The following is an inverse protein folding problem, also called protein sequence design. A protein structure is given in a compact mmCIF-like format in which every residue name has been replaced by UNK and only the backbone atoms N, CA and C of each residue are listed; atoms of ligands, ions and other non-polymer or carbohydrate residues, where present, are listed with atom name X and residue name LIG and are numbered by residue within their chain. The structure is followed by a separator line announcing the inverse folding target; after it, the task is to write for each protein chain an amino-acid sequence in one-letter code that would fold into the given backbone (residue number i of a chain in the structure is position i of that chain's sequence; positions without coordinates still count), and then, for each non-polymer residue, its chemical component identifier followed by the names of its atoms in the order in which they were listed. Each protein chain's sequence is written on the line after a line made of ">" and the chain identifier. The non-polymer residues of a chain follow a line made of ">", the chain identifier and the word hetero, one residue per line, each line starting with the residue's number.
data_IF_508395706208
#
_entry.id   IF_508395706208
#
_cell.length_a   1.000
_cell.length_b   1.000
_cell.length_c   1.000
_cell.angle_alpha   90.00
_cell.angle_beta   90.00
_cell.angle_gamma   90.00
#
_symmetry.space_group_name_H-M   'P 1'
#
loop_
_entity.id
_entity.type
_entity.pdbx_description
1 polymer ?
#
# COMPACT_ATOMS: atom_id res chain seq x y z
N UNK A 1 -26.44 -6.18 22.62
CA UNK A 1 -27.04 -5.33 23.00
C UNK A 1 -27.94 -4.87 21.79
N UNK A 2 -29.09 -4.71 21.53
CA UNK A 2 -29.80 -4.47 20.20
C UNK A 2 -30.57 -3.33 20.42
N UNK A 3 -30.43 -1.91 19.89
CA UNK A 3 -31.08 -0.87 19.92
C UNK A 3 -31.35 -0.91 18.66
N UNK A 4 -33.27 -0.68 18.75
CA UNK A 4 -33.77 -0.41 17.59
C UNK A 4 -34.15 1.27 17.49
N UNK A 5 -33.89 1.66 16.18
CA UNK A 5 -34.23 3.07 15.90
C UNK A 5 -34.97 3.51 14.65
N UNK A 6 -36.40 4.00 15.18
CA UNK A 6 -37.15 4.23 13.98
C UNK A 6 -37.16 5.85 13.55
N UNK A 7 -36.37 5.58 12.20
CA UNK A 7 -36.37 7.33 11.20
C UNK A 7 -37.67 6.98 10.41
N UNK A 8 -37.89 8.05 10.04
CA UNK A 8 -38.72 8.67 9.37
C UNK A 8 -38.44 9.63 8.47
N UNK A 9 -38.74 9.08 6.73
CA UNK A 9 -38.02 9.89 6.01
C UNK A 9 -39.40 10.46 4.72
N UNK A 10 -39.80 11.65 4.89
CA UNK A 10 -40.80 12.59 3.91
C UNK A 10 -40.05 13.21 2.52
N UNK A 11 -40.30 12.46 1.58
CA UNK A 11 -39.74 12.47 0.44
C UNK A 11 -40.88 13.48 -0.46
N UNK A 12 -41.28 14.69 -0.49
CA UNK A 12 -42.20 15.67 -1.41
C UNK A 12 -41.62 15.56 -2.77
N UNK A 13 -42.67 15.21 -3.32
CA UNK A 13 -42.20 15.62 -5.51
C UNK A 13 -43.01 16.21 -5.71
N UNK A 14 -43.21 17.18 -6.92
CA UNK A 14 -44.13 17.91 -7.48
C UNK A 14 -44.14 16.69 -8.49
N UNK A 15 -45.71 16.69 -8.42
CA UNK A 15 -46.50 15.36 -9.73
C UNK A 15 -46.38 15.74 -10.86
N UNK A 16 -46.36 17.16 -11.23
CA UNK A 16 -45.82 17.60 -12.55
C UNK A 16 -45.13 17.92 -13.36
N UNK A 17 -43.85 17.23 -12.67
CA UNK A 17 -42.37 17.45 -12.54
C UNK A 17 -41.52 16.64 -12.67
N UNK A 18 -41.04 16.12 -13.85
CA UNK A 18 -40.10 15.00 -13.61
C UNK A 18 -38.54 15.41 -12.93
N UNK A 19 -38.21 14.77 -11.81
CA UNK A 19 -37.10 15.10 -11.19
C UNK A 19 -36.01 14.16 -11.57
N UNK A 20 -34.84 14.72 -12.10
CA UNK A 20 -33.24 13.98 -12.32
C UNK A 20 -33.02 13.51 -11.41
N UNK A 21 -32.64 11.74 -11.65
CA UNK A 21 -31.93 10.94 -10.32
C UNK A 21 -31.22 11.86 -9.49
N UNK A 22 -30.05 12.40 -10.17
CA UNK A 22 -28.84 13.20 -9.49
C UNK A 22 -29.58 14.23 -9.07
N UNK A 23 -30.49 15.38 -9.08
CA UNK A 23 -30.90 16.57 -8.10
C UNK A 23 -31.34 15.75 -6.84
N UNK A 24 -32.08 14.49 -7.09
CA UNK A 24 -32.43 13.75 -5.64
C UNK A 24 -31.68 12.86 -4.61
N UNK A 25 -30.28 12.41 -5.68
CA UNK A 25 -28.97 12.12 -5.26
C UNK A 25 -28.56 13.04 -4.45
N UNK A 26 -28.02 14.67 -4.86
CA UNK A 26 -27.66 15.97 -4.43
C UNK A 26 -28.43 16.16 -3.10
N UNK A 27 -29.57 16.22 -3.37
CA UNK A 27 -30.66 16.34 -2.15
C UNK A 27 -30.32 15.71 -0.76
N UNK A 28 -30.46 13.99 -1.31
CA UNK A 28 -29.62 13.38 -0.13
C UNK A 28 -28.81 13.63 0.72
N UNK A 29 -27.66 13.77 -0.12
CA UNK A 29 -26.16 14.54 -0.11
C UNK A 29 -26.22 15.70 1.17
N UNK A 30 -26.97 16.73 0.48
CA UNK A 30 -27.22 17.97 1.33
C UNK A 30 -27.66 17.64 2.62
N UNK A 31 -28.85 16.72 2.97
CA UNK A 31 -29.16 16.40 4.54
C UNK A 31 -28.41 15.52 5.62
N UNK A 32 -27.37 15.08 4.70
CA UNK A 32 -25.88 14.21 5.44
C UNK A 32 -26.53 13.71 6.16
N UNK A 33 -27.13 12.24 5.37
CA UNK A 33 -27.97 11.11 6.45
C UNK A 33 -27.42 10.21 6.85
N UNK A 34 -26.07 9.89 6.56
CA UNK A 34 -25.39 9.08 7.11
C UNK A 34 -24.80 9.40 8.42
N UNK A 35 -24.28 10.98 8.25
CA UNK A 35 -24.32 11.64 9.78
C UNK A 35 -25.44 11.94 10.61
N UNK A 36 -26.57 12.12 10.29
CA UNK A 36 -27.77 12.38 11.04
C UNK A 36 -28.22 10.55 11.65
N UNK A 37 -28.00 9.60 11.10
CA UNK A 37 -28.59 8.55 11.51
C UNK A 37 -27.11 8.07 12.34
N UNK A 38 -26.04 8.08 12.43
CA UNK A 38 -24.98 8.11 13.12
C UNK A 38 -25.21 8.42 14.44
N UNK A 39 -25.63 10.15 14.42
CA UNK A 39 -25.45 11.03 15.45
C UNK A 39 -26.79 10.46 16.50
N UNK A 40 -28.22 9.49 15.77
CA UNK A 40 -29.19 9.42 16.63
C UNK A 40 -28.90 7.89 17.10
N UNK A 41 -28.01 7.23 16.50
CA UNK A 41 -27.43 5.46 16.86
C UNK A 41 -26.51 6.00 18.31
N UNK A 42 -25.71 6.93 18.44
CA UNK A 42 -25.03 7.47 19.26
C UNK A 42 -25.78 7.96 20.34
N UNK A 43 -26.72 9.05 20.29
CA UNK A 43 -27.57 9.63 21.35
C UNK A 43 -28.76 8.54 21.98
N UNK A 44 -29.35 7.72 21.03
CA UNK A 44 -30.02 6.48 21.49
C UNK A 44 -29.15 5.56 22.30
N UNK A 45 -28.05 5.23 22.16
CA UNK A 45 -26.71 4.37 23.07
C UNK A 45 -26.87 5.09 24.07
N UNK A 46 -26.43 5.92 24.22
CA UNK A 46 -25.65 7.04 25.86
C UNK A 46 -27.48 6.84 26.30
N UNK A 47 -28.37 7.27 25.82
CA UNK A 47 -29.52 7.66 26.38
C UNK A 47 -29.79 5.82 27.27
N UNK A 48 -29.83 5.02 26.43
CA UNK A 48 -30.17 3.45 27.04
C UNK A 48 -29.15 3.17 27.96
N UNK A 49 -27.64 3.83 28.28
CA UNK A 49 -26.67 3.17 28.72
C UNK A 49 -26.89 3.58 30.55
N UNK A 50 -27.23 5.08 30.17
CA UNK A 50 -27.62 6.10 30.97
C UNK A 50 -28.41 5.85 32.15
N UNK A 51 -29.92 5.27 31.62
CA UNK A 51 -31.19 5.00 32.13
C UNK A 51 -30.72 3.29 32.70
N UNK A 52 -29.60 2.56 32.43
CA UNK A 52 -29.46 1.44 32.87
C UNK A 52 -28.59 1.76 33.89
N UNK A 53 -27.76 2.42 33.94
CA UNK A 53 -27.05 3.17 35.23
C UNK A 53 -27.96 3.96 36.51
N UNK A 54 -28.68 4.82 35.61
CA UNK A 54 -29.19 6.07 36.74
C UNK A 54 -31.04 5.58 36.99
N UNK A 55 -31.35 4.47 36.39
CA UNK A 55 -33.03 4.05 36.07
C UNK A 55 -33.84 5.60 35.56
N UNK A 56 -34.64 5.18 35.15
CA UNK A 56 -35.70 6.06 34.60
C UNK A 56 -35.15 7.19 34.96
N UNK A 57 -35.39 8.50 34.52
CA UNK A 57 -35.25 10.30 34.86
C UNK A 57 -36.25 10.83 35.41
N UNK A 58 -37.15 10.19 35.55
CA UNK A 58 -38.55 10.77 36.64
C UNK A 58 -39.06 10.05 37.56
N UNK A 59 -38.38 8.51 37.71
CA UNK A 59 -38.31 7.87 39.29
C UNK A 59 -38.19 8.65 40.33
N UNK A 60 -39.28 9.02 41.17
CA UNK A 60 -39.15 9.48 42.67
C UNK A 60 -38.56 8.66 43.32
N UNK A 61 -36.95 9.13 43.96
CA UNK A 61 -36.37 8.06 45.04
C UNK A 61 -34.81 8.31 44.66
N UNK A 62 -34.34 9.54 44.41
CA UNK A 62 -33.07 9.72 43.91
C UNK A 62 -31.61 9.80 44.66
N UNK A 63 -31.95 9.85 46.22
CA UNK A 63 -31.48 10.14 47.30
C UNK A 63 -30.48 8.96 47.68
N UNK A 64 -30.75 7.97 46.98
CA UNK A 64 -29.42 6.79 47.73
C UNK A 64 -29.39 5.57 46.54
N UNK A 65 -29.03 6.50 45.20
CA UNK A 65 -28.81 5.48 44.53
C UNK A 65 -27.27 5.80 44.17
N UNK A 66 -26.21 4.47 44.31
CA UNK A 66 -24.90 4.70 43.42
C UNK A 66 -24.63 5.68 42.23
N UNK A 67 -25.71 5.24 41.22
CA UNK A 67 -25.31 5.95 40.10
C UNK A 67 -25.77 7.04 39.51
N UNK A 68 -25.26 8.21 39.52
CA UNK A 68 -26.44 9.31 39.53
C UNK A 68 -26.04 10.37 38.20
N UNK A 69 -27.03 11.08 37.30
CA UNK A 69 -27.02 11.75 36.08
C UNK A 69 -25.95 12.96 36.67
N UNK A 70 -25.20 13.58 36.07
CA UNK A 70 -24.07 14.52 36.40
C UNK A 70 -23.99 15.56 35.33
N UNK A 71 -24.84 15.62 34.40
CA UNK A 71 -24.38 16.43 33.30
C UNK A 71 -24.68 15.74 32.29
N UNK A 72 -23.86 16.71 31.01
CA UNK A 72 -23.18 16.69 29.97
C UNK A 72 -22.37 17.42 29.34
N UNK A 73 -21.49 17.19 28.54
CA UNK A 73 -20.53 17.76 27.27
C UNK A 73 -20.69 17.32 25.82
N UNK A 74 -20.42 18.45 25.65
CA UNK A 74 -20.71 18.12 23.65
C UNK A 74 -19.05 18.02 23.17
N UNK A 75 -19.21 16.94 22.34
CA UNK A 75 -18.19 16.21 21.49
C UNK A 75 -18.22 16.57 20.15
N UNK A 76 -16.92 17.57 19.38
CA UNK A 76 -17.18 17.19 17.92
C UNK A 76 -16.62 16.16 17.45
N UNK A 77 -16.82 15.74 16.34
CA UNK A 77 -16.23 14.34 15.69
C UNK A 77 -16.06 14.20 14.34
N UNK A 78 -15.03 14.37 13.59
CA UNK A 78 -15.34 14.14 12.20
C UNK A 78 -15.03 12.86 11.98
N UNK A 79 -16.09 11.97 11.07
CA UNK A 79 -15.61 10.75 10.46
C UNK A 79 -16.08 10.74 8.74
N UNK A 80 -16.00 9.86 8.53
CA UNK A 80 -16.44 9.31 6.92
C UNK A 80 -17.50 9.83 6.61
N UNK A 81 -18.52 9.49 7.64
CA UNK A 81 -19.85 10.32 7.44
C UNK A 81 -20.49 11.36 7.72
N UNK A 82 -19.34 12.23 8.16
CA UNK A 82 -19.54 13.86 7.99
C UNK A 82 -19.30 14.37 9.66
N UNK A 83 -19.06 16.04 9.96
CA UNK A 83 -18.96 16.31 10.91
C UNK A 83 -20.23 16.58 11.83
N UNK A 84 -20.29 15.88 13.47
CA UNK A 84 -21.09 15.35 14.28
C UNK A 84 -20.34 16.21 15.58
N UNK A 85 -21.75 16.58 16.06
CA UNK A 85 -21.74 16.99 17.56
C UNK A 85 -22.56 16.27 18.81
N UNK A 86 -22.17 15.64 19.15
CA UNK A 86 -22.23 14.62 20.05
C UNK A 86 -22.38 14.82 21.61
N UNK A 87 -24.20 14.72 22.46
CA UNK A 87 -24.35 15.05 23.41
C UNK A 87 -24.34 14.18 24.40
N UNK A 88 -23.09 14.16 24.68
CA UNK A 88 -22.77 13.21 26.06
C UNK A 88 -22.68 12.78 27.61
N UNK A 89 -23.53 12.38 28.09
CA UNK A 89 -23.78 12.05 29.63
C UNK A 89 -22.71 11.78 30.17
N UNK A 90 -22.62 12.34 31.69
CA UNK A 90 -21.74 11.87 32.34
C UNK A 90 -22.93 11.41 34.01
N UNK A 91 -22.13 10.05 34.44
CA UNK A 91 -22.76 9.57 35.49
C UNK A 91 -21.57 9.70 36.47
N UNK A 92 -21.84 10.22 37.74
CA UNK A 92 -21.34 10.51 39.38
C UNK A 92 -22.10 8.49 39.76
N UNK A 93 -20.16 7.82 40.35
CA UNK A 93 -20.31 6.82 41.03
C UNK A 93 -20.33 7.17 42.53
N UNK A 94 -21.31 7.40 43.48
CA UNK A 94 -21.40 7.78 44.81
C UNK A 94 -20.73 6.69 45.89
N UNK A 95 -20.64 5.93 45.34
CA UNK A 95 -19.40 4.67 45.71
C UNK A 95 -18.11 4.80 45.57
N UNK A 96 -17.96 5.38 45.02
CA UNK A 96 -16.36 5.27 44.00
C UNK A 96 -15.39 5.33 44.73
N UNK A 97 -14.46 4.18 45.29
CA UNK A 97 -13.30 4.97 46.34
C UNK A 97 -11.92 5.95 45.62
N UNK A 98 -11.10 6.27 46.25
CA UNK A 98 -9.72 6.84 45.78
C UNK A 98 -9.35 6.59 44.53
N UNK A 99 -8.99 5.23 44.30
CA UNK A 99 -8.64 4.79 42.78
C UNK A 99 -9.53 4.47 41.77
N UNK A 100 -11.24 5.02 42.19
CA UNK A 100 -12.03 4.44 41.08
C UNK A 100 -12.32 6.42 40.33
N UNK A 101 -12.82 6.09 38.97
CA UNK A 101 -13.48 7.65 38.65
C UNK A 101 -14.92 8.11 39.23
N UNK A 102 -14.58 8.81 40.15
CA UNK A 102 -16.00 8.84 40.36
C UNK A 102 -17.13 9.80 39.15
N UNK A 103 -16.16 10.29 38.39
CA UNK A 103 -17.69 10.63 36.82
C UNK A 103 -17.06 10.24 36.00
N UNK A 104 -17.94 9.43 35.31
CA UNK A 104 -17.71 8.25 33.98
C UNK A 104 -18.73 8.77 32.65
N UNK A 105 -18.17 8.75 31.72
CA UNK A 105 -19.39 8.04 30.76
C UNK A 105 -19.87 6.68 30.12
N UNK A 106 -20.89 6.55 30.35
CA UNK A 106 -21.53 4.82 30.27
C UNK A 106 -21.03 5.00 28.32
N UNK A 107 -21.29 5.49 27.95
CA UNK A 107 -21.28 5.17 26.32
C UNK A 107 -19.74 5.38 25.92
N UNK A 108 -18.70 5.13 26.45
CA UNK A 108 -17.24 4.74 26.26
C UNK A 108 -17.04 3.70 26.25
N UNK A 109 -17.61 2.66 27.55
CA UNK A 109 -17.99 1.43 27.55
C UNK A 109 -18.07 0.73 25.84
N UNK A 110 -19.02 1.20 24.91
CA UNK A 110 -19.27 0.58 23.99
C UNK A 110 -19.17 1.54 22.80
N UNK A 111 -18.18 2.45 22.80
CA UNK A 111 -18.05 3.35 21.71
C UNK A 111 -16.24 4.29 21.91
N UNK A 112 -15.90 3.62 21.25
CA UNK A 112 -14.65 4.64 21.73
C UNK A 112 -14.22 5.96 20.10
N UNK A 113 -14.01 6.80 21.22
CA UNK A 113 -13.38 7.86 20.50
C UNK A 113 -11.62 8.35 20.17
N UNK A 114 -11.23 8.24 19.23
CA UNK A 114 -10.03 8.74 18.68
C UNK A 114 -9.16 9.45 19.90
N UNK A 115 -9.47 9.76 21.00
CA UNK A 115 -8.97 10.50 22.12
C UNK A 115 -9.59 11.64 22.56
N UNK A 116 -8.73 12.67 22.55
CA UNK A 116 -9.84 13.99 22.14
C UNK A 116 -9.44 14.76 20.84
N UNK A 117 -9.16 13.61 19.81
CA UNK A 117 -9.20 14.10 18.55
C UNK A 117 -10.51 14.36 17.70
N UNK A 118 -10.64 15.31 16.93
CA UNK A 118 -11.88 15.87 16.30
C UNK A 118 -11.64 14.90 15.47
N UNK A 119 -10.81 14.69 13.90
CA UNK A 119 -10.62 14.11 13.38
C UNK A 119 -10.62 12.11 13.44
N UNK A 120 -11.77 11.09 13.23
CA UNK A 120 -11.76 10.10 14.02
C UNK A 120 -10.34 9.34 12.78
N UNK A 121 -10.15 8.34 13.07
CA UNK A 121 -9.35 7.12 12.48
C UNK A 121 -9.82 6.64 11.23
N UNK A 122 -10.91 6.74 10.53
CA UNK A 122 -11.70 6.58 9.91
C UNK A 122 -11.59 7.27 8.49
N UNK A 123 -11.81 8.59 8.67
CA UNK A 123 -11.30 9.97 7.99
C UNK A 123 -9.63 10.03 7.82
N UNK A 124 -9.33 10.13 8.86
CA UNK A 124 -7.85 9.89 9.02
C UNK A 124 -7.26 8.96 7.86
N UNK A 125 -7.60 7.49 8.19
CA UNK A 125 -7.43 6.73 6.87
C UNK A 125 -7.47 6.93 5.29
N UNK A 126 -8.57 7.45 5.30
CA UNK A 126 -9.28 7.90 4.11
C UNK A 126 -8.02 9.13 3.58
N UNK A 127 -7.69 10.18 4.09
CA UNK A 127 -7.07 10.90 3.91
C UNK A 127 -6.15 10.82 3.47
N UNK A 128 -5.06 9.68 4.36
CA UNK A 128 -3.70 9.25 4.07
C UNK A 128 -3.78 8.76 2.53
N UNK A 129 -5.23 7.82 2.23
CA UNK A 129 -5.07 7.04 1.48
C UNK A 129 -5.35 8.09 -0.15
N UNK A 130 -5.96 9.36 0.04
CA UNK A 130 -5.74 10.00 -0.82
C UNK A 130 -4.60 10.63 -1.03
N UNK A 131 -3.51 10.75 -0.18
CA UNK A 131 -2.27 11.79 -0.24
C UNK A 131 -1.11 10.89 -0.80
N UNK A 132 -1.70 9.28 -0.75
CA UNK A 132 -0.68 8.46 -1.31
C UNK A 132 -0.78 8.93 -2.84
N UNK A 133 -1.79 9.25 -3.62
CA UNK A 133 -1.96 9.16 -5.14
C UNK A 133 -1.82 11.46 -5.71
N UNK A 134 -2.21 11.83 -4.33
CA UNK A 134 -2.31 13.44 -4.69
C UNK A 134 -1.32 14.10 -3.88
N UNK A 135 -1.29 15.11 -3.73
CA UNK A 135 -0.55 16.32 -3.07
C UNK A 135 -1.15 16.30 -1.64
N UNK A 136 -0.41 16.59 -0.20
CA UNK A 136 -1.63 17.06 0.89
C UNK A 136 -2.46 17.97 0.29
N UNK A 137 -2.06 18.93 -0.74
CA UNK A 137 -3.10 20.58 -1.06
C UNK A 137 -4.05 19.31 -1.60
N UNK A 138 -3.93 18.96 -2.53
CA UNK A 138 -4.98 18.43 -3.54
C UNK A 138 -5.65 16.94 -2.74
N UNK A 139 -5.19 16.42 -2.01
CA UNK A 139 -5.75 15.86 -1.28
C UNK A 139 -6.74 16.39 -0.04
N UNK A 140 -6.46 17.17 0.49
CA UNK A 140 -7.50 18.31 1.14
C UNK A 140 -9.19 19.00 -0.05
N UNK A 141 -8.28 19.26 -1.16
CA UNK A 141 -9.15 20.00 -2.03
C UNK A 141 -10.37 19.22 -2.44
N UNK A 142 -9.99 17.91 -3.38
CA UNK A 142 -10.62 16.67 -3.58
C UNK A 142 -11.55 16.52 -2.76
N UNK A 143 -11.05 15.66 -1.12
CA UNK A 143 -12.05 15.41 -0.15
C UNK A 143 -13.02 16.22 0.44
N UNK A 144 -12.58 17.50 0.68
CA UNK A 144 -13.55 18.75 0.65
C UNK A 144 -14.82 19.08 0.22
N UNK A 145 -14.84 17.93 -1.08
CA UNK A 145 -16.43 17.74 -1.83
C UNK A 145 -16.90 17.10 -1.47
N UNK A 146 -16.66 16.15 -0.40
CA UNK A 146 -17.28 15.09 0.13
C UNK A 146 -18.04 15.29 1.37
N UNK A 147 -16.53 15.17 2.52
CA UNK A 147 -16.67 15.19 3.92
C UNK A 147 -15.71 16.46 4.32
N UNK A 148 -15.48 17.11 5.54
CA UNK A 148 -14.64 18.02 6.00
C UNK A 148 -13.50 17.08 6.20
N UNK A 149 -12.68 18.15 5.52
CA UNK A 149 -11.04 16.91 5.72
C UNK A 149 -10.15 17.83 6.61
N UNK A 150 -9.58 16.67 6.72
CA UNK A 150 -8.34 17.28 8.10
C UNK A 150 -7.47 18.06 6.77
N UNK A 151 -6.62 19.47 7.89
CA UNK A 151 -5.53 20.15 7.31
C UNK A 151 -4.51 19.46 6.45
N UNK A 152 -3.31 19.97 5.43
CA UNK A 152 -2.83 19.35 4.82
C UNK A 152 -1.76 18.97 5.55
N UNK A 153 -1.46 19.62 6.77
CA UNK A 153 -0.42 19.20 7.82
C UNK A 153 -0.98 18.16 9.26
N UNK A 154 -1.64 18.41 9.12
CA UNK A 154 -2.73 16.71 9.99
C UNK A 154 -2.56 15.39 9.08
N UNK A 155 -2.90 15.86 7.82
CA UNK A 155 -2.72 14.76 6.72
C UNK A 155 -1.21 14.46 6.59
N UNK A 156 -0.21 15.08 6.51
CA UNK A 156 1.08 14.59 6.45
C UNK A 156 1.51 13.96 7.93
N UNK A 157 0.87 14.51 9.20
CA UNK A 157 1.29 13.99 10.50
C UNK A 157 0.85 12.42 10.15
N UNK A 158 -0.70 12.12 9.90
CA UNK A 158 -1.18 10.96 9.81
C UNK A 158 -0.16 10.05 8.69
N UNK A 159 0.20 10.22 7.68
CA UNK A 159 0.85 9.60 6.72
C UNK A 159 1.87 9.43 7.37
N UNK A 160 2.81 9.74 7.91
CA UNK A 160 3.87 9.83 8.85
C UNK A 160 3.22 8.39 9.72
N UNK A 161 2.68 8.69 11.01
CA UNK A 161 2.50 7.82 11.60
C UNK A 161 1.65 6.45 11.28
N UNK A 162 0.96 6.42 10.10
CA UNK A 162 0.39 5.06 9.81
C UNK A 162 1.74 4.90 8.36
N UNK A 163 2.12 5.42 7.88
CA UNK A 163 3.35 5.06 6.94
C UNK A 163 4.29 3.83 8.25
N UNK A 164 4.75 4.20 9.55
CA UNK A 164 5.95 3.91 10.25
C UNK A 164 5.08 2.84 10.45
N UNK A 165 3.42 2.64 11.01
CA UNK A 165 2.75 2.06 11.70
C UNK A 165 2.66 0.36 10.43
N UNK A 166 2.66 0.72 9.38
CA UNK A 166 2.24 -0.22 8.24
C UNK A 166 3.75 -0.75 7.59
N UNK A 167 4.42 0.09 8.08
CA UNK A 167 6.04 -0.98 7.81
C UNK A 167 5.89 -1.59 8.94
N UNK A 168 6.01 -1.64 10.06
CA UNK A 168 6.00 -1.98 11.67
C UNK A 168 5.00 -3.27 11.21
N UNK A 169 3.90 -3.44 10.40
CA UNK A 169 3.28 -4.43 10.19
C UNK A 169 3.11 -4.86 9.68
N UNK A 170 3.97 -4.74 7.91
CA UNK A 170 4.84 -5.75 7.09
C UNK A 170 5.97 -6.28 7.85
N UNK A 171 6.43 -5.50 8.32
CA UNK A 171 8.14 -6.44 9.13
C UNK A 171 8.03 -7.38 9.71
N UNK A 172 6.55 -7.51 10.51
CA UNK A 172 6.30 -8.31 11.62
C UNK A 172 5.36 -9.62 10.89
N UNK A 173 5.03 -9.41 9.58
CA UNK A 173 4.60 -10.78 9.09
C UNK A 173 5.31 -11.39 8.20
N UNK A 174 6.25 -10.88 7.52
CA UNK A 174 7.81 -11.01 6.95
C UNK A 174 8.30 -13.08 7.15
N UNK A 175 8.36 -13.17 8.67
CA UNK A 175 8.36 -14.42 8.82
C UNK A 175 7.05 -15.40 8.62
N UNK A 176 7.82 -15.94 7.26
CA UNK A 176 6.52 -17.44 6.57
C UNK A 176 6.01 -17.02 5.44
N UNK A 177 6.52 -15.18 5.17
CA UNK A 177 6.23 -15.35 3.57
C UNK A 177 6.75 -15.95 2.56
N UNK A 178 7.80 -16.78 2.94
CA UNK A 178 8.63 -17.70 1.93
C UNK A 178 8.47 -17.58 0.48
N UNK A 179 9.05 -16.44 0.50
CA UNK A 179 8.95 -15.45 -0.98
C UNK A 179 10.15 -16.33 -1.91
N UNK A 180 10.10 -17.31 -2.83
CA UNK A 180 10.90 -17.89 -3.86
C UNK A 180 11.95 -16.77 -4.55
N UNK A 181 11.25 -15.78 -5.17
CA UNK A 181 11.93 -14.84 -5.94
C UNK A 181 11.65 -13.55 -5.22
N UNK A 182 12.71 -12.69 -5.49
CA UNK A 182 12.94 -11.47 -5.07
C UNK A 182 13.51 -10.59 -6.00
N UNK A 183 12.62 -9.08 -5.98
CA UNK A 183 12.93 -8.67 -7.51
C UNK A 183 13.32 -6.97 -6.45
N UNK A 184 14.52 -6.79 -6.36
CA UNK A 184 15.02 -5.23 -5.65
C UNK A 184 14.98 -4.36 -6.71
N UNK A 185 14.90 -2.75 -7.11
CA UNK A 185 15.03 -2.31 -7.30
C UNK A 185 15.35 -0.86 -6.66
N UNK A 186 16.70 -0.02 -7.34
CA UNK A 186 16.58 1.41 -6.22
C UNK A 186 16.11 2.83 -7.42
N UNK A 187 15.60 3.99 -6.89
CA UNK A 187 15.40 5.25 -7.37
C UNK A 187 15.93 5.89 -6.35
N UNK A 188 15.59 7.21 -6.82
CA UNK A 188 16.25 8.64 -6.67
C UNK A 188 15.15 9.42 -6.02
N UNK A 189 14.97 10.19 -5.30
CA UNK A 189 13.57 11.12 -5.23
C UNK A 189 14.38 12.52 -4.19
N UNK A 190 14.05 13.55 -4.44
CA UNK A 190 14.61 14.98 -4.50
C UNK A 190 14.60 15.33 -2.67
N UNK A 191 15.69 15.50 -2.12
CA UNK A 191 15.69 15.65 -0.64
C UNK A 191 15.56 17.06 -0.40
N UNK A 192 14.49 17.58 0.86
CA UNK A 192 14.73 18.85 1.46
C UNK A 192 16.06 19.18 2.23
N UNK A 193 17.02 18.10 2.42
CA UNK A 193 18.30 18.18 3.36
C UNK A 193 19.61 19.05 2.53
N UNK A 194 19.70 20.47 2.59
CA UNK A 194 20.55 20.79 2.10
C UNK A 194 22.03 20.48 2.13
N UNK A 195 22.29 19.34 2.63
CA UNK A 195 23.68 18.80 2.72
C UNK A 195 23.37 17.56 0.85
N UNK A 196 22.01 16.98 0.77
CA UNK A 196 21.89 16.04 -0.08
C UNK A 196 21.12 16.32 -1.00
N UNK A 197 21.22 16.28 -2.19
CA UNK A 197 20.24 16.54 -3.31
C UNK A 197 19.30 15.32 -3.34
N UNK A 198 19.38 14.42 -3.16
CA UNK A 198 18.62 13.35 -3.21
C UNK A 198 18.60 12.12 -2.22
N UNK A 199 17.42 11.69 -2.06
CA UNK A 199 17.56 10.20 -1.71
C UNK A 199 17.72 9.12 -2.35
N UNK A 200 18.21 8.11 -1.82
CA UNK A 200 18.44 7.14 -2.27
C UNK A 200 17.16 6.05 -1.65
N UNK A 201 16.15 5.65 -2.85
CA UNK A 201 15.00 5.13 -2.66
C UNK A 201 15.01 3.72 -2.64
N UNK A 202 15.43 3.14 -1.84
CA UNK A 202 15.20 1.04 -2.24
C UNK A 202 13.86 0.02 -1.88
N UNK A 203 13.19 -0.32 -3.05
CA UNK A 203 12.14 -1.36 -3.25
C UNK A 203 12.68 -2.73 -3.13
N UNK A 204 12.15 -3.31 -2.17
CA UNK A 204 12.37 -5.20 -2.62
C UNK A 204 10.86 -5.85 -2.32
N UNK A 205 10.64 -6.63 -3.52
CA UNK A 205 9.37 -6.98 -4.24
C UNK A 205 9.75 -8.60 -3.86
N UNK A 206 8.78 -9.18 -3.72
CA UNK A 206 8.56 -10.67 -3.19
C UNK A 206 7.66 -10.88 -4.11
N UNK A 207 8.18 -12.79 -4.69
CA UNK A 207 6.99 -13.06 -5.34
C UNK A 207 6.84 -14.90 -4.92
N UNK A 208 5.79 -15.45 -4.39
CA UNK A 208 5.26 -16.74 -4.12
C UNK A 208 4.75 -17.24 -5.08
N UNK A 209 5.26 -18.02 -5.81
CA UNK A 209 4.25 -18.96 -6.85
C UNK A 209 4.04 -20.27 -6.29
N UNK A 210 2.85 -20.61 -6.45
CA UNK A 210 2.12 -21.62 -6.27
C UNK A 210 1.29 -22.46 -7.08
N UNK A 211 1.74 -23.83 -7.62
CA UNK A 211 1.24 -24.44 -9.21
C UNK A 211 1.57 -22.82 -10.06
N UNK A 212 -0.01 -22.67 -10.99
CA UNK A 212 0.45 -21.55 -11.83
C UNK A 212 0.09 -20.28 -11.79
N UNK A 213 -0.10 -19.94 -9.89
CA UNK A 213 -0.70 -19.02 -9.23
C UNK A 213 0.64 -18.39 -8.69
N UNK A 214 0.81 -16.96 -9.23
CA UNK A 214 2.05 -15.80 -8.61
C UNK A 214 1.37 -15.13 -8.06
N UNK A 215 1.69 -14.87 -6.56
CA UNK A 215 1.33 -13.39 -5.72
C UNK A 215 2.95 -13.15 -5.83
N UNK A 216 2.32 -11.17 -5.82
CA UNK A 216 3.61 -10.65 -5.39
C UNK A 216 2.99 -9.55 -4.03
N UNK A 217 3.93 -9.98 -3.20
CA UNK A 217 3.78 -8.85 -1.81
C UNK A 217 5.30 -7.97 -1.62
N UNK A 218 5.08 -7.36 -1.24
CA UNK A 218 6.16 -6.01 -0.73
C UNK A 218 6.83 -6.74 0.44
N UNK A 219 7.92 -6.71 0.50
CA UNK A 219 9.22 -6.87 1.06
C UNK A 219 9.80 -6.05 2.13
N UNK A 220 9.93 -4.66 1.26
CA UNK A 220 10.96 -4.06 2.20
C UNK A 220 10.36 -2.92 1.54
N UNK A 221 10.28 -1.28 2.20
CA UNK A 221 11.12 -0.04 1.30
C UNK A 221 11.97 0.46 2.44
N UNK A 222 12.99 1.14 2.32
CA UNK A 222 14.00 1.67 2.97
C UNK A 222 14.26 2.79 2.16
N UNK A 223 14.84 4.19 2.93
CA UNK A 223 15.69 5.57 2.92
C UNK A 223 16.97 5.61 2.82
N UNK A 224 17.72 5.96 1.85
CA UNK A 224 19.39 6.21 2.53
C UNK A 224 19.83 4.82 3.18
N UNK A 225 19.21 4.01 3.10
CA UNK A 225 19.80 2.82 3.58
C UNK A 225 20.66 2.23 2.29
N UNK A 226 21.60 1.20 2.90
CA UNK A 226 22.57 0.10 1.50
C UNK A 226 21.85 -1.03 1.94
N UNK A 227 21.74 -1.43 0.66
CA UNK A 227 21.29 -2.85 0.14
C UNK A 227 21.23 -3.93 0.49
N UNK A 228 22.77 -4.13 1.40
CA UNK A 228 23.20 -4.59 2.61
C UNK A 228 22.59 -5.07 3.56
N UNK A 229 21.88 -3.93 4.34
CA UNK A 229 20.96 -4.32 5.12
C UNK A 229 19.54 -5.09 4.83
N UNK A 230 19.56 -4.40 3.54
CA UNK A 230 17.97 -4.95 3.35
C UNK A 230 18.36 -6.80 3.22
N UNK A 231 19.22 -7.18 2.43
CA UNK A 231 19.39 -8.69 2.31
C UNK A 231 19.51 -9.08 3.27
N UNK A 232 20.54 -8.63 4.44
CA UNK A 232 20.12 -9.82 6.28
C UNK A 232 18.98 -9.40 6.77
N UNK A 233 18.41 -8.34 6.68
CA UNK A 233 16.78 -8.37 7.41
C UNK A 233 15.73 -9.37 6.80
N UNK A 234 16.21 -9.64 5.50
CA UNK A 234 15.35 -10.46 4.93
C UNK A 234 15.60 -12.14 5.36
N UNK A 235 16.96 -12.56 5.10
CA UNK A 235 17.62 -13.35 5.50
C UNK A 235 17.09 -14.39 7.11
N UNK A 236 17.67 -13.04 8.45
CA UNK A 236 17.06 -13.10 9.44
C UNK A 236 15.63 -13.62 9.57
N UNK A 237 14.89 -12.49 9.06
CA UNK A 237 13.35 -12.78 9.50
C UNK A 237 12.54 -13.76 8.69
N UNK A 238 13.64 -14.81 7.80
CA UNK A 238 12.92 -15.83 7.24
C UNK A 238 11.86 -15.88 5.99
N UNK A 239 12.21 -14.46 5.24
CA UNK A 239 10.94 -14.20 4.84
C UNK A 239 10.89 -14.49 2.99
N UNK A 240 12.25 -15.27 2.86
CA UNK A 240 12.53 -15.79 1.71
C UNK A 240 12.87 -17.17 1.53
N UNK A 241 12.97 -17.84 0.60
CA UNK A 241 13.55 -19.49 1.25
C UNK A 241 14.69 -19.45 0.78
N UNK A 242 15.70 -20.92 1.24
CA UNK A 242 16.82 -20.83 1.06
C UNK A 242 17.30 -20.73 -0.72
N UNK A 243 16.25 -21.29 -1.24
CA UNK A 243 16.88 -21.35 -3.09
C UNK A 243 15.73 -20.15 -3.73
N UNK A 244 15.73 -19.28 -2.88
CA UNK A 244 15.20 -17.98 -3.41
C UNK A 244 16.78 -17.64 -4.58
N UNK A 245 15.53 -16.92 -5.68
CA UNK A 245 16.06 -16.42 -7.21
C UNK A 245 15.83 -14.39 -6.69
N UNK A 246 17.31 -14.30 -7.35
CA UNK A 246 17.29 -12.78 -7.14
C UNK A 246 16.87 -11.75 -8.41
N UNK A 247 16.18 -11.08 -8.96
CA UNK A 247 15.88 -10.54 -10.50
C UNK A 247 16.36 -9.07 -10.13
N UNK A 248 17.32 -8.86 -10.80
CA UNK A 248 17.50 -7.68 -10.71
C UNK A 248 18.49 -6.91 -11.88
N UNK A 249 18.60 -5.58 -11.85
CA UNK A 249 19.35 -5.16 -13.35
C UNK A 249 21.25 -5.82 -12.57
N UNK A 250 21.78 -4.54 -13.54
CA UNK A 250 23.60 -4.90 -13.76
C UNK A 250 24.04 -3.75 -12.55
N UNK A 251 23.39 -3.48 -11.27
CA UNK A 251 23.73 -2.43 -10.21
C UNK A 251 24.24 -3.60 -9.18
N UNK A 252 25.94 -2.85 -8.93
CA UNK A 252 26.89 -3.72 -8.37
C UNK A 252 26.90 -3.85 -7.16
N UNK A 253 26.09 -2.15 -6.30
CA UNK A 253 26.16 -2.04 -5.05
C UNK A 253 24.58 -3.63 -4.67
N UNK A 254 23.66 -3.34 -5.66
CA UNK A 254 22.56 -4.75 -5.32
C UNK A 254 23.11 -6.38 -5.52
N UNK A 255 23.60 -6.00 -6.23
CA UNK A 255 23.90 -7.67 -6.70
C UNK A 255 24.64 -8.08 -5.64
N UNK A 256 26.55 -7.07 -5.22
CA UNK A 256 26.78 -7.89 -4.27
C UNK A 256 26.13 -7.87 -3.04
N UNK A 257 25.27 -7.42 -2.50
CA UNK A 257 24.38 -7.17 -1.43
C UNK A 257 23.65 -8.45 -1.37
N UNK A 258 23.12 -8.80 -2.24
CA UNK A 258 22.10 -9.99 -2.98
C UNK A 258 22.66 -11.30 -3.23
N UNK A 259 23.84 -11.12 -3.71
CA UNK A 259 24.48 -12.73 -3.66
C UNK A 259 25.47 -13.03 -2.66
N UNK A 260 25.52 -12.51 -1.64
CA UNK A 260 25.80 -12.84 -0.39
C UNK A 260 25.34 -13.61 -0.12
N UNK A 261 23.83 -13.84 -0.03
CA UNK A 261 22.85 -14.15 0.93
C UNK A 261 21.77 -15.22 0.19
N UNK A 262 21.96 -15.04 -1.72
CA UNK A 262 20.48 -15.43 -2.41
C UNK A 262 21.59 -16.91 -3.34
N UNK A 263 21.03 -17.82 -3.80
CA UNK A 263 22.02 -18.95 -4.53
C UNK A 263 22.27 -18.74 -6.14
N UNK A 264 21.05 -17.43 -6.31
CA UNK A 264 20.70 -17.64 -8.08
C UNK A 264 20.54 -16.37 -8.19
N UNK A 265 20.71 -15.63 -8.86
CA UNK A 265 21.02 -14.16 -9.49
C UNK A 265 20.57 -14.05 -11.39
N UNK A 266 19.22 -13.73 -11.75
CA UNK A 266 18.99 -13.08 -12.83
C UNK A 266 19.12 -11.79 -13.26
N UNK A 267 19.67 -11.65 -14.51
CA UNK A 267 19.71 -10.09 -14.85
C UNK A 267 18.56 -9.66 -15.77
N UNK A 268 17.76 -8.78 -15.28
CA UNK A 268 16.50 -8.16 -16.18
C UNK A 268 17.46 -8.52 -17.90
N UNK A 269 16.98 -9.26 -18.59
CA UNK A 269 17.00 -9.32 -20.01
C UNK A 269 16.74 -7.84 -20.93
N UNK A 270 15.48 -6.77 -20.39
CA UNK A 270 15.31 -5.86 -21.10
C UNK A 270 16.85 -4.44 -20.44
N UNK A 271 16.82 -4.75 -19.40
CA UNK A 271 18.56 -4.27 -19.10
C UNK A 271 19.38 -4.37 -19.62
N UNK A 272 19.44 -5.19 -20.56
CA UNK A 272 21.27 -5.88 -20.86
C UNK A 272 21.17 -5.12 -21.96
N UNK A 273 20.42 -5.25 -22.83
CA UNK A 273 20.63 -3.93 -24.25
C UNK A 273 21.04 -2.65 -23.93
N UNK A 274 20.26 -2.20 -22.84
CA UNK A 274 19.96 -0.58 -22.67
C UNK A 274 21.60 -0.58 -22.20
N UNK A 275 21.83 -1.52 -21.14
CA UNK A 275 23.63 -1.14 -20.25
C UNK A 275 24.33 -1.21 -21.47
N UNK A 276 24.38 -2.91 -22.33
CA UNK A 276 25.51 -2.61 -23.52
C UNK A 276 25.72 -1.31 -24.43
N UNK A 277 24.47 -1.04 -24.89
CA UNK A 277 24.54 0.20 -25.38
C UNK A 277 25.27 1.32 -25.05
N UNK A 278 24.84 1.50 -23.25
CA UNK A 278 25.70 2.52 -22.91
C UNK A 278 27.49 2.23 -22.55
N UNK A 279 27.46 1.30 -22.54
CA UNK A 279 28.66 0.27 -22.49
C UNK A 279 29.74 0.87 -24.05
N UNK A 280 28.93 0.68 -25.15
CA UNK A 280 29.55 0.82 -26.36
C UNK A 280 29.57 2.33 -26.35
N UNK A 281 29.06 3.05 -25.72
CA UNK A 281 28.78 4.56 -25.80
C UNK A 281 30.34 5.16 -24.93
N UNK A 282 30.49 3.88 -24.00
CA UNK A 282 31.76 4.83 -23.16
C UNK A 282 32.85 4.17 -23.84
N UNK A 283 33.20 3.40 -24.87
CA UNK A 283 34.03 3.04 -25.50
C UNK A 283 34.37 3.60 -26.22
N UNK A 284 33.45 4.52 -26.64
CA UNK A 284 33.33 5.35 -28.05
C UNK A 284 33.59 5.21 -29.64
N UNK A 285 33.94 3.67 -29.34
CA UNK A 285 34.13 2.80 -31.11
C UNK A 285 33.35 3.62 -31.70
N UNK A 286 31.92 3.08 -31.33
CA UNK A 286 30.97 2.95 -32.24
C UNK A 286 30.02 3.97 -32.86
N UNK A 287 29.50 4.78 -34.75
CA UNK A 287 28.75 5.34 -34.34
C UNK A 287 27.36 4.75 -32.92
N UNK A 288 25.84 5.84 -32.84
CA UNK A 288 24.84 5.52 -32.39
C UNK A 288 24.12 4.59 -33.10
N UNK A 289 24.32 4.13 -34.80
CA UNK A 289 23.32 3.26 -35.13
C UNK A 289 23.60 1.73 -35.14
N UNK A 290 25.28 1.65 -35.12
CA UNK A 290 25.95 0.79 -34.84
C UNK A 290 25.92 -0.20 -32.93
N UNK A 291 25.69 0.80 -32.37
CA UNK A 291 25.28 0.54 -30.59
C UNK A 291 23.87 0.31 -30.75
N UNK A 292 23.08 0.57 -31.50
CA UNK A 292 21.90 0.20 -31.42
C UNK A 292 21.48 -1.21 -31.87
N UNK A 293 21.92 -1.34 -33.75
CA UNK A 293 22.66 -2.47 -34.19
C UNK A 293 22.64 -3.92 -33.17
N UNK A 294 23.68 -3.79 -32.43
CA UNK A 294 24.85 -4.55 -31.35
C UNK A 294 23.73 -4.79 -30.48
N UNK A 295 23.32 -3.96 -29.93
CA UNK A 295 22.84 -3.86 -28.44
C UNK A 295 20.88 -4.71 -29.06
N UNK A 296 20.85 -4.56 -29.82
CA UNK A 296 19.54 -5.06 -30.68
C UNK A 296 19.44 -6.99 -30.75
N UNK A 297 20.66 -7.07 -31.62
CA UNK A 297 21.15 -8.65 -31.79
C UNK A 297 21.25 -9.43 -30.61
N UNK A 298 21.96 -8.78 -29.46
CA UNK A 298 22.29 -9.51 -27.92
C UNK A 298 20.61 -9.38 -27.68
N UNK A 299 20.06 -8.47 -27.48
CA UNK A 299 18.45 -8.23 -27.02
C UNK A 299 17.82 -9.77 -27.56
N UNK A 300 17.75 -9.42 -29.13
CA UNK A 300 17.33 -10.68 -29.72
C UNK A 300 17.14 -12.54 -29.71
N UNK A 301 18.75 -12.23 -29.30
CA UNK A 301 19.18 -13.58 -28.61
C UNK A 301 18.65 -13.88 -27.78
N UNK A 302 18.69 -13.53 -26.20
CA UNK A 302 17.93 -13.18 -24.92
C UNK A 302 16.74 -13.58 -24.93
N UNK A 303 15.98 -13.20 -26.11
CA UNK A 303 14.51 -12.96 -26.09
C UNK A 303 14.03 -14.08 -27.00
N UNK A 304 14.87 -15.12 -27.47
CA UNK A 304 14.54 -15.83 -28.17
C UNK A 304 15.02 -17.34 -27.48
N UNK A 305 15.86 -17.24 -26.34
CA UNK A 305 15.97 -18.53 -25.42
C UNK A 305 14.43 -18.00 -24.29
N UNK A 306 14.55 -17.00 -23.90
CA UNK A 306 12.57 -16.65 -23.19
C UNK A 306 11.94 -17.20 -24.24
N UNK A 307 11.63 -17.27 -25.58
CA UNK A 307 10.69 -18.09 -26.31
C UNK A 307 10.68 -19.48 -26.30
N UNK A 308 11.96 -19.92 -26.11
CA UNK A 308 12.36 -21.29 -26.27
C UNK A 308 11.88 -22.19 -25.09
N UNK A 309 12.16 -20.86 -23.56
CA UNK A 309 11.62 -21.50 -22.45
C UNK A 309 10.44 -21.38 -22.81
N UNK A 310 9.60 -20.68 -22.70
CA UNK A 310 8.19 -20.70 -22.70
C UNK A 310 7.67 -21.58 -23.69
N UNK A 311 7.92 -22.06 -24.84
CA UNK A 311 7.69 -22.99 -25.22
C UNK A 311 7.21 -24.54 -25.30
N UNK A 312 8.89 -24.69 -24.44
CA UNK A 312 9.83 -26.18 -24.24
C UNK A 312 9.21 -26.48 -22.67
N UNK A 313 9.64 -25.82 -21.95
CA UNK A 313 9.15 -25.93 -20.29
C UNK A 313 7.86 -26.57 -19.75
N UNK A 314 6.72 -26.50 -20.90
CA UNK A 314 5.53 -26.87 -20.25
C UNK A 314 5.24 -28.21 -21.01
N UNK A 315 6.29 -28.61 -21.85
CA UNK A 315 6.35 -29.94 -22.68
C UNK A 315 7.22 -31.40 -21.99
N UNK A 316 7.86 -30.09 -21.40
CA UNK A 316 9.46 -30.74 -20.15
C UNK A 316 10.39 -31.25 -21.30
N UNK A 317 10.52 -30.88 -22.38
CA UNK A 317 11.27 -30.59 -23.66
C UNK A 317 12.78 -30.33 -23.28
N UNK A 318 13.60 -30.39 -22.01
CA UNK A 318 14.57 -30.12 -21.39
C UNK A 318 15.84 -30.00 -21.87
N UNK A 319 15.59 -30.89 -23.16
CA UNK A 319 17.10 -30.87 -23.91
C UNK A 319 17.05 -29.59 -24.95
N UNK A 320 15.86 -28.94 -25.61
CA UNK A 320 15.49 -28.06 -26.55
C UNK A 320 15.93 -26.31 -25.62
N UNK A 321 15.66 -27.28 -24.03
CA UNK A 321 16.09 -25.60 -23.56
C UNK A 321 17.63 -25.77 -23.36
N UNK A 322 18.35 -26.88 -23.25
CA UNK A 322 19.85 -27.01 -22.58
C UNK A 322 20.54 -26.39 -23.76
N UNK A 323 20.27 -26.92 -24.86
CA UNK A 323 20.47 -26.61 -26.55
C UNK A 323 20.43 -25.01 -26.47
N UNK A 324 19.56 -24.10 -26.71
CA UNK A 324 19.17 -22.91 -26.59
C UNK A 324 20.11 -22.04 -25.63
N UNK A 325 20.01 -22.78 -24.43
CA UNK A 325 20.91 -22.05 -22.95
C UNK A 325 22.41 -22.05 -23.93
N UNK A 326 23.31 -22.97 -24.19
CA UNK A 326 24.65 -23.26 -24.92
C UNK A 326 24.74 -22.53 -25.86
N UNK A 327 23.72 -22.56 -26.81
CA UNK A 327 24.14 -21.70 -28.20
C UNK A 327 23.91 -19.68 -27.76
N UNK A 328 22.84 -19.59 -26.57
CA UNK A 328 23.07 -18.46 -25.90
C UNK A 328 24.01 -17.97 -25.50
N UNK A 329 24.77 -18.89 -24.80
CA UNK A 329 26.22 -18.48 -23.87
C UNK A 329 27.50 -18.42 -24.79
N UNK A 330 27.40 -19.49 -25.84
CA UNK A 330 28.22 -19.28 -26.81
C UNK A 330 28.06 -18.03 -27.96
N UNK A 331 26.77 -16.87 -28.37
CA UNK A 331 26.68 -16.31 -28.83
C UNK A 331 26.99 -14.87 -28.11
N UNK A 332 26.90 -14.91 -26.87
CA UNK A 332 27.23 -13.91 -25.85
C UNK A 332 29.15 -13.72 -25.57
N UNK A 333 29.55 -15.41 -25.81
CA UNK A 333 31.42 -15.00 -25.88
C UNK A 333 31.65 -14.70 -27.00
N UNK A 334 31.02 -15.20 -28.20
CA UNK A 334 31.09 -14.64 -29.40
C UNK A 334 31.38 -13.30 -29.89
N UNK A 335 30.29 -13.10 -28.99
CA UNK A 335 30.21 -11.15 -29.22
C UNK A 335 31.08 -10.44 -28.25
N UNK A 336 31.45 -10.72 -27.43
CA UNK A 336 32.20 -10.31 -26.04
C UNK A 336 33.66 -9.84 -26.87
N UNK A 337 33.95 -11.84 -27.14
CA UNK A 337 35.61 -11.51 -28.29
C UNK A 337 34.97 -10.42 -29.75
N UNK A 338 34.40 -10.48 -30.23
CA UNK A 338 34.56 -9.96 -31.49
C UNK A 338 34.25 -8.24 -31.15
N UNK A 339 33.88 -7.58 -29.83
CA UNK A 339 33.93 -6.02 -29.78
C UNK A 339 35.34 -6.09 -28.45
N UNK A 340 35.95 -6.97 -27.93
CA UNK A 340 37.48 -6.77 -27.72
C UNK A 340 38.59 -6.60 -29.00
N UNK A 341 38.27 -7.22 -30.29
CA UNK A 341 38.84 -7.29 -30.92
C UNK A 341 38.34 -5.65 -31.82
N UNK A 342 37.52 -5.07 -31.70
CA UNK A 342 37.20 -3.73 -31.79
C UNK A 342 37.29 -2.72 -31.12
N UNK A 343 37.85 -2.87 -30.27
CA UNK A 343 38.52 -1.88 -29.14
C UNK A 343 37.43 -1.02 -28.07
N UNK A 344 36.45 -2.23 -28.00
CA UNK A 344 35.11 -1.71 -27.13
C UNK A 344 35.55 -2.78 -25.76
N UNK A 345 36.15 -2.62 -25.22
CA UNK A 345 36.34 -3.55 -23.65
C UNK A 345 35.34 -3.67 -22.46
N UNK A 346 35.04 -2.20 -22.30
CA UNK A 346 33.67 -1.86 -21.33
C UNK A 346 32.83 -2.75 -21.99
N UNK A 347 32.36 -2.94 -22.80
CA UNK A 347 31.21 -3.36 -23.85
C UNK A 347 31.35 -4.85 -23.48
N UNK A 348 33.24 -5.49 -23.99
CA UNK A 348 33.13 -6.56 -23.90
C UNK A 348 33.22 -7.38 -22.09
N UNK A 349 33.84 -6.90 -21.93
CA UNK A 349 33.42 -6.93 -19.98
C UNK A 349 32.41 -7.24 -19.46
N UNK A 350 31.56 -6.20 -19.95
CA UNK A 350 30.23 -6.96 -19.38
C UNK A 350 29.12 -7.72 -20.21
N UNK A 351 29.20 -8.35 -20.91
CA UNK A 351 29.09 -9.20 -21.26
C UNK A 351 29.61 -10.63 -21.22
N UNK A 352 30.90 -10.64 -20.70
CA UNK A 352 31.78 -11.80 -19.75
C UNK A 352 31.21 -11.88 -18.74
N UNK A 353 30.84 -10.74 -17.82
CA UNK A 353 30.77 -10.71 -16.21
C UNK A 353 29.42 -10.98 -16.20
N UNK A 354 28.49 -10.91 -17.34
CA UNK A 354 27.18 -11.20 -16.62
C UNK A 354 25.99 -12.34 -17.81
N UNK A 355 27.10 -12.97 -19.00
CA UNK A 355 26.49 -13.75 -19.42
C UNK A 355 25.67 -15.07 -18.64
N UNK A 356 25.81 -15.10 -17.78
CA UNK A 356 25.64 -16.59 -17.00
C UNK A 356 24.50 -15.87 -16.47
N UNK A 357 24.42 -14.85 -15.75
CA UNK A 357 23.19 -13.96 -14.99
C UNK A 357 21.85 -13.74 -15.97
N UNK A 358 22.57 -13.64 -17.61
CA UNK A 358 21.28 -13.74 -18.36
C UNK A 358 20.60 -15.06 -18.47
N UNK A 359 20.56 -16.35 -18.65
CA UNK A 359 20.34 -17.66 -18.58
C UNK A 359 19.54 -18.39 -17.32
N UNK A 360 19.82 -17.87 -16.25
CA UNK A 360 19.58 -18.34 -14.74
C UNK A 360 18.07 -18.85 -14.89
N UNK A 361 17.28 -17.80 -15.50
CA UNK A 361 15.96 -18.47 -15.38
C UNK A 361 15.42 -19.62 -16.21
N UNK A 362 16.08 -19.59 -17.12
CA UNK A 362 15.81 -20.90 -17.77
C UNK A 362 16.58 -22.13 -18.23
N UNK A 363 18.02 -22.13 -16.69
CA UNK A 363 18.04 -22.70 -16.01
C UNK A 363 17.60 -23.41 -14.97
N UNK A 364 17.04 -22.68 -14.07
CA UNK A 364 15.54 -22.90 -13.15
C UNK A 364 14.58 -23.65 -13.65
N UNK A 365 14.10 -23.18 -14.41
CA UNK A 365 13.30 -23.43 -15.54
C UNK A 365 13.52 -25.18 -15.74
N UNK A 366 14.73 -25.67 -16.10
CA UNK A 366 15.28 -27.02 -16.39
C UNK A 366 15.34 -27.45 -15.15
N UNK A 367 15.00 -27.05 -13.85
CA UNK A 367 14.98 -27.73 -11.89
C UNK A 367 13.39 -27.77 -11.73
N UNK A 368 12.65 -27.19 -12.71
CA UNK A 368 11.36 -26.70 -12.34
C UNK A 368 10.59 -25.54 -11.39
N UNK A 369 11.92 -24.92 -11.01
CA UNK A 369 11.72 -23.73 -10.92
C UNK A 369 11.43 -22.50 -11.74
N UNK A 370 10.15 -21.95 -11.82
CA UNK A 370 9.65 -20.82 -12.50
C UNK A 370 10.06 -19.73 -12.06
N UNK A 371 11.03 -18.89 -12.81
CA UNK A 371 11.02 -17.08 -11.97
C UNK A 371 11.02 -16.41 -13.44
N UNK A 372 10.92 -14.72 -13.07
CA UNK A 372 10.50 -13.79 -13.82
C UNK A 372 11.49 -13.82 -14.52
N UNK A 373 12.06 -13.15 -15.86
CA UNK A 373 13.18 -13.10 -16.50
C UNK A 373 13.36 -11.66 -16.65
N UNK A 374 12.42 -10.75 -15.80
CA UNK A 374 11.87 -9.20 -15.94
C UNK A 374 11.93 -8.95 -14.79
N UNK A 375 12.59 -7.69 -14.28
CA UNK A 375 12.40 -7.13 -12.68
C UNK A 375 11.24 -5.77 -13.04
N UNK A 376 9.87 -6.52 -14.47
CA UNK A 376 8.84 -5.43 -14.57
C UNK A 376 8.06 -5.10 -13.77
N UNK A 377 7.61 -6.09 -12.53
CA UNK A 377 6.90 -6.18 -11.38
C UNK A 377 7.14 -4.99 -10.47
N UNK A 378 8.75 -4.52 -10.83
CA UNK A 378 9.19 -3.51 -9.64
C UNK A 378 9.30 -2.66 -10.20
N UNK A 379 10.01 -2.63 -11.58
CA UNK A 379 9.43 -1.24 -12.51
C UNK A 379 7.91 -0.47 -12.39
N UNK A 380 6.90 -1.25 -12.23
CA UNK A 380 5.77 -0.98 -12.28
C UNK A 380 5.20 -0.30 -10.54
N UNK A 381 5.88 -0.66 -9.52
CA UNK A 381 5.84 -0.03 -8.31
C UNK A 381 6.69 1.44 -8.18
N UNK A 382 8.10 1.48 -8.68
CA UNK A 382 8.39 2.42 -9.30
C UNK A 382 8.39 3.49 -10.23
N UNK A 383 7.17 3.14 -10.89
CA UNK A 383 6.22 4.02 -11.69
C UNK A 383 5.41 4.87 -10.36
N UNK A 384 4.77 4.09 -9.80
CA UNK A 384 3.67 4.79 -8.70
C UNK A 384 5.01 5.64 -7.75
N UNK A 385 5.77 5.68 -7.54
CA UNK A 385 7.12 6.75 -6.69
C UNK A 385 7.24 7.84 -7.50
N UNK A 386 7.37 7.20 -9.05
CA UNK A 386 7.30 8.57 -10.18
C UNK A 386 6.37 9.50 -10.28
N UNK A 387 4.95 8.84 -10.10
CA UNK A 387 4.11 9.87 -10.01
C UNK A 387 3.95 10.67 -8.98
N UNK A 388 4.11 10.10 -7.90
CA UNK A 388 3.88 10.43 -6.77
C UNK A 388 4.87 11.64 -5.96
N UNK A 389 6.55 11.13 -5.92
CA UNK A 389 7.12 11.45 -5.42
C UNK A 389 8.49 12.08 -6.20
N UNK A 390 8.67 11.45 -7.56
CA UNK A 390 9.44 12.69 -7.88
C UNK A 390 9.01 13.68 -8.88
N UNK A 391 8.10 14.71 -8.80
CA UNK A 391 8.01 15.59 -9.24
C UNK A 391 8.57 16.48 -9.02
N UNK A 392 9.32 17.82 -9.74
CA UNK A 392 9.98 18.56 -9.48
C UNK A 392 10.39 19.28 -8.82
N UNK A 393 9.06 19.51 -8.10
CA UNK A 393 8.27 20.66 -6.99
C UNK A 393 8.42 20.19 -5.61
N UNK A 394 8.49 19.11 -5.37
CA UNK A 394 8.65 17.82 -4.29
C UNK A 394 10.23 17.53 -3.92
N UNK A 395 9.98 17.74 -2.55
CA UNK A 395 11.08 17.87 -1.71
C UNK A 395 10.48 16.70 -0.11
N UNK A 396 11.56 16.14 0.14
CA UNK A 396 11.10 14.85 0.81
C UNK A 396 12.07 15.20 2.27
N UNK A 397 11.79 14.86 3.27
CA UNK A 397 12.17 14.47 4.61
C UNK A 397 12.58 13.02 4.61
N UNK A 398 13.35 12.34 4.47
CA UNK A 398 14.00 10.60 5.01
C UNK A 398 12.58 10.05 5.41
N UNK A 399 12.31 10.09 6.76
CA UNK A 399 10.70 9.23 7.56
C UNK A 399 9.47 9.92 6.69
N UNK A 400 9.88 11.33 6.36
CA UNK A 400 8.44 11.40 5.67
C UNK A 400 8.32 10.54 4.27
N UNK A 401 9.18 11.05 3.25
CA UNK A 401 9.33 9.73 2.44
C UNK A 401 8.84 8.65 2.61
N UNK A 402 9.95 7.96 3.31
CA UNK A 402 9.36 6.49 3.50
C UNK A 402 8.40 5.97 4.16
N UNK A 403 7.64 6.73 4.87
CA UNK A 403 6.40 6.60 5.48
C UNK A 403 5.39 6.87 4.30
N UNK A 404 5.60 7.19 3.76
CA UNK A 404 4.48 7.63 2.23
C UNK A 404 4.31 6.83 1.46
N UNK A 405 5.78 5.85 1.15
CA UNK A 405 6.06 5.08 0.31
C UNK A 405 5.76 3.78 1.22
N UNK A 406 5.70 3.45 2.25
CA UNK A 406 5.16 2.26 2.65
C UNK A 406 3.56 2.23 2.19
N UNK A 407 2.82 3.61 2.84
CA UNK A 407 1.24 3.32 2.48
C UNK A 407 1.13 3.44 0.86
N UNK A 408 1.81 4.02 0.18
CA UNK A 408 1.73 3.84 -1.60
C UNK A 408 1.68 2.74 -2.13
N UNK A 409 3.25 2.00 -1.82
CA UNK A 409 3.28 0.60 -2.42
C UNK A 409 2.57 -0.96 -1.59
N UNK A 410 2.43 -0.65 -0.43
CA UNK A 410 1.81 -2.04 0.16
C UNK A 410 0.52 -1.76 -0.42
N UNK A 411 -0.41 -0.58 -0.59
CA UNK A 411 -1.84 -0.49 -1.16
C UNK A 411 -1.71 -1.17 -2.93
N UNK A 412 -0.54 -0.60 -3.34
CA UNK A 412 -0.55 -1.21 -4.50
C UNK A 412 0.06 -2.71 -5.30
N UNK A 413 0.74 -2.91 -4.16
CA UNK A 413 1.95 -4.24 -4.40
C UNK A 413 0.86 -5.42 -3.85
N UNK A 414 0.39 -5.07 -2.90
CA UNK A 414 -0.70 -6.24 -1.95
C UNK A 414 -1.79 -5.61 -1.25
N UNK A 415 -3.02 -5.33 -2.03
CA UNK A 415 -3.99 -4.42 -1.78
C UNK A 415 -4.67 -5.39 0.03
N UNK A 416 -4.72 -6.58 -0.23
CA UNK A 416 -4.94 -7.52 0.68
C UNK A 416 -3.92 -7.29 2.20
N UNK A 417 -2.83 -7.14 2.31
CA UNK A 417 -2.34 -7.01 3.31
C UNK A 417 -3.02 -5.47 3.94
N UNK A 418 -2.61 -4.28 2.94
CA UNK A 418 -2.93 -3.15 3.13
C UNK A 418 -4.39 -3.12 4.12
N UNK A 419 -5.37 -3.47 3.24
CA UNK A 419 -6.72 -4.00 3.95
C UNK A 419 -6.77 -4.54 5.42
N UNK A 420 -6.02 -5.72 5.61
CA UNK A 420 -5.78 -6.40 6.91
C UNK A 420 -5.40 -5.38 7.68
N UNK A 421 -4.15 -4.26 7.69
CA UNK A 421 -3.78 -3.35 8.20
C UNK A 421 -4.83 -2.29 8.55
N UNK A 422 -5.87 -2.01 7.66
CA UNK A 422 -7.00 -1.21 7.96
C UNK A 422 -8.18 -1.65 8.72
N UNK A 423 -8.36 -2.77 8.73
CA UNK A 423 -8.80 -3.45 9.11
C UNK A 423 -8.55 -3.24 10.88
N UNK A 424 -7.42 -4.00 11.39
CA UNK A 424 -6.69 -3.82 12.16
C UNK A 424 -6.37 -2.47 13.02
N UNK A 425 -6.38 -1.55 12.23
CA UNK A 425 -6.12 0.07 12.75
C UNK A 425 -7.38 0.54 13.15
N UNK A 426 -8.55 0.37 12.50
CA UNK A 426 -9.95 0.43 12.93
C UNK A 426 -10.45 -0.48 13.54
N UNK A 427 -10.15 -1.63 14.30
CA UNK A 427 -10.37 -2.36 15.04
C UNK A 427 -11.95 -3.56 14.63
N UNK A 428 -11.78 -3.76 12.95
CA UNK A 428 -12.98 -3.95 13.05
C UNK A 428 -13.30 -5.91 13.08
N UNK A 429 -12.80 -6.09 14.19
CA UNK A 429 -13.05 -7.18 14.75
C UNK A 429 -14.22 -7.66 15.27
N UNK A 430 -14.49 -6.64 15.71
CA UNK A 430 -16.05 -6.56 16.03
C UNK A 430 -17.24 -6.04 15.23
N UNK A 431 -17.77 -7.22 14.19
CA UNK A 431 -18.80 -7.21 13.56
C UNK A 431 -20.00 -6.48 14.16
N UNK A 432 -20.09 -5.16 14.03
CA UNK A 432 -21.72 -4.42 13.96
C UNK A 432 -22.28 -4.72 12.55
N UNK A 433 -23.57 -5.01 13.20
CA UNK A 433 -24.23 -5.86 11.76
C UNK A 433 -25.69 -4.26 12.18
N UNK A 434 -25.51 -3.06 11.28
CA UNK A 434 -26.50 -2.49 10.63
C UNK A 434 -27.30 -2.93 10.13
N UNK A 435 -28.87 -3.48 10.53
CA UNK A 435 -29.67 -3.59 9.29
C UNK A 435 -30.74 -2.55 8.94
N UNK A 436 -31.11 -2.04 7.47
CA UNK A 436 -31.64 -1.22 7.73
C UNK A 436 -33.24 -1.70 7.23
N UNK A 437 -34.07 -1.38 7.67
CA UNK A 437 -35.99 -2.07 6.80
C UNK A 437 -36.33 -0.68 6.37
N UNK A 438 -36.83 -0.32 5.05
CA UNK A 438 -37.37 0.59 4.23
C UNK A 438 -38.88 -0.05 3.98
N UNK A 439 -39.57 0.26 4.57
CA UNK A 439 -40.51 0.41 3.80
C UNK A 439 -41.16 1.65 3.66
N UNK A 440 -42.36 1.80 2.43
CA UNK A 440 -42.11 2.90 1.06
C UNK A 440 -43.94 2.83 1.44
N UNK A 441 -44.80 3.81 2.07
CA UNK A 441 -46.28 3.62 1.60
C UNK A 441 -46.29 5.08 0.61
N UNK A 442 -46.29 4.30 -0.57
CA UNK A 442 -46.70 5.75 -1.95
C UNK A 442 -48.29 6.01 -1.54
N UNK A 443 -48.77 6.86 -1.08
CA UNK A 443 -49.98 7.43 -1.43
C UNK A 443 -49.69 8.83 -2.34
N UNK A 444 -50.37 8.12 -3.71
CA UNK A 444 -50.86 8.96 -4.69
C UNK A 444 -52.09 9.96 -4.06
N UNK A 445 -51.24 11.33 -3.65
CA UNK A 445 -52.45 12.35 -3.80
C UNK A 445 -53.63 11.76 -4.70
N UNK A 446 -54.59 12.45 -4.31
CA UNK A 446 -55.65 12.76 -5.39
C UNK A 446 -55.26 13.79 -6.44
N UNK A 447 -55.68 13.50 -7.65
CA UNK A 447 -55.20 14.65 -8.45
C UNK A 447 -56.57 15.22 -8.97
#
# INVERSE_FOLDING_TARGET
>A
MHAIIDAQFTVSLDPDKTLPLATLAESLTEIQLEATILEEIVRSLDEALVEAYCGEKHARGNGDRRFQRAGTTTRTAVTTAGEHEFTLHHVKDTAATEDDPTYFRPLEDLVEFDGQRIYQEDISLQSTNLATSLSFRDAVAHGDGFTPMPSKTTINRRVREYGSKLGDFVRDRLPGTNADTVIPDGTKCHSQQDHCTHHDVNVTLGQITEGDDTETTLLDVNVDEPWAETAEDLKEKEAVTDDAAVVSDSENSLVDAFEASYRSHQLDLVHVGRTLKYKLWKDGTFPLEKRKEIASDVTNDLFHLKNSVALHAPKNERLAIRERIDQTLENLTKEAWRLEQQDSPKAAAYLRKWAQATVTFAELALEGQEIPWTSNVVERAMGEISKRCKNQWMRWTESGLESLLWLNLVRYADPEQFAAFADELLERSAKTAITMEVSVDATRGEL
#
